data_IF_731451973169
#
_entry.id   IF_731451973169
#
_cell.length_a   1.000
_cell.length_b   1.000
_cell.length_c   1.000
_cell.angle_alpha   90.00
_cell.angle_beta   90.00
_cell.angle_gamma   90.00
#
_symmetry.space_group_name_H-M   'P 1'
#
loop_
_entity.id
_entity.type
_entity.pdbx_description
1 polymer ?
#
# COMPACT_ATOMS: atom_id res chain seq x y z
N UNK A 1 21.59 -21.26 -12.51
CA UNK A 1 22.69 -20.97 -13.64
C UNK A 1 23.36 -19.24 -13.25
N UNK A 2 24.62 -19.15 -13.59
CA UNK A 2 25.47 -18.09 -13.48
C UNK A 2 25.26 -17.23 -14.56
N UNK A 3 25.56 -15.77 -13.87
CA UNK A 3 25.14 -14.58 -14.90
C UNK A 3 26.63 -13.89 -14.58
N UNK A 4 27.15 -13.23 -15.62
CA UNK A 4 29.00 -12.31 -15.95
C UNK A 4 27.50 -11.24 -15.59
N UNK A 5 27.94 -10.67 -14.40
CA UNK A 5 27.28 -8.63 -14.68
C UNK A 5 28.61 -7.77 -14.44
N UNK A 6 28.74 -6.83 -15.06
CA UNK A 6 29.91 -5.30 -14.94
C UNK A 6 28.99 -4.16 -14.96
N UNK A 7 29.16 -3.28 -14.21
CA UNK A 7 28.86 -1.77 -15.15
C UNK A 7 29.99 -0.96 -15.12
N UNK A 8 30.85 -1.15 -16.03
CA UNK A 8 32.28 -0.62 -16.33
C UNK A 8 32.08 0.73 -16.26
N UNK A 9 31.61 1.64 -16.66
CA UNK A 9 31.58 3.07 -16.62
C UNK A 9 31.30 3.47 -14.95
N UNK A 10 30.89 2.44 -13.66
CA UNK A 10 31.05 2.86 -12.31
C UNK A 10 32.56 2.57 -11.92
N UNK A 11 33.08 2.07 -12.73
CA UNK A 11 34.24 0.99 -12.39
C UNK A 11 34.16 -0.34 -11.47
N UNK A 12 33.06 -0.94 -11.76
CA UNK A 12 32.51 -2.33 -11.26
C UNK A 12 32.43 -3.10 -12.44
N UNK A 13 34.30 -4.05 -12.91
CA UNK A 13 34.62 -5.08 -13.27
C UNK A 13 33.46 -5.83 -13.39
N UNK A 14 33.65 -7.17 -13.85
CA UNK A 14 32.93 -8.49 -14.57
C UNK A 14 32.44 -9.41 -12.79
N UNK A 15 31.68 -9.21 -12.29
CA UNK A 15 31.39 -10.55 -11.29
C UNK A 15 30.12 -10.95 -11.61
N UNK A 16 30.21 -12.33 -11.06
CA UNK A 16 29.42 -13.95 -11.14
C UNK A 16 28.34 -13.47 -10.15
N UNK A 17 26.99 -13.50 -10.80
CA UNK A 17 25.27 -13.31 -9.99
C UNK A 17 25.24 -15.15 -10.47
N UNK A 18 24.97 -15.92 -9.24
CA UNK A 18 24.27 -17.12 -8.97
C UNK A 18 22.75 -16.85 -8.72
N UNK A 19 22.04 -17.55 -9.80
CA UNK A 19 20.81 -17.44 -9.66
C UNK A 19 20.26 -18.39 -8.14
N UNK A 20 20.75 -19.31 -8.00
CA UNK A 20 20.67 -20.16 -6.91
C UNK A 20 21.26 -19.77 -5.35
N UNK A 21 20.25 -19.75 -4.36
CA UNK A 21 21.03 -19.21 -3.31
C UNK A 21 21.81 -20.10 -2.86
N UNK A 22 20.69 -21.40 -2.53
CA UNK A 22 21.14 -22.78 -2.22
C UNK A 22 20.64 -23.71 -2.16
N UNK A 23 20.97 -25.27 -2.09
CA UNK A 23 20.24 -26.44 -2.77
C UNK A 23 20.07 -27.26 -1.69
N UNK A 24 18.72 -27.86 -0.81
CA UNK A 24 18.45 -28.77 -0.14
C UNK A 24 18.26 -30.30 -0.45
N UNK A 25 19.39 -30.34 -0.40
CA UNK A 25 19.87 -32.18 -1.12
C UNK A 25 20.14 -31.74 -2.51
N UNK A 26 19.97 -32.96 -3.21
CA UNK A 26 20.04 -33.00 -4.88
C UNK A 26 19.56 -32.46 -5.56
N UNK A 27 18.25 -32.45 -5.05
CA UNK A 27 16.84 -31.89 -5.83
C UNK A 27 16.20 -31.03 -6.08
N UNK A 28 16.43 -29.99 -4.42
CA UNK A 28 15.71 -28.72 -4.36
C UNK A 28 16.58 -27.93 -4.42
N UNK A 29 16.12 -27.00 -5.15
CA UNK A 29 17.07 -25.56 -5.61
C UNK A 29 16.04 -25.02 -5.21
N UNK A 30 16.96 -24.01 -4.30
CA UNK A 30 15.78 -22.20 -4.30
C UNK A 30 16.61 -21.32 -4.10
N UNK A 31 15.83 -20.44 -5.13
CA UNK A 31 16.38 -19.37 -6.01
C UNK A 31 16.19 -18.16 -5.06
N UNK A 32 17.30 -17.24 -5.55
CA UNK A 32 17.37 -15.83 -4.83
C UNK A 32 16.14 -15.06 -5.40
N UNK A 33 15.60 -15.39 -6.38
CA UNK A 33 14.31 -14.48 -7.24
C UNK A 33 12.84 -14.50 -5.83
N UNK A 34 12.73 -16.31 -4.99
CA UNK A 34 12.08 -16.60 -4.98
C UNK A 34 12.28 -16.13 -3.00
N UNK A 35 13.47 -15.95 -2.66
CA UNK A 35 13.76 -15.45 -1.63
C UNK A 35 13.74 -14.02 -1.03
N UNK A 36 14.13 -12.98 -2.31
CA UNK A 36 13.34 -11.62 -2.63
C UNK A 36 12.23 -11.56 -2.42
N UNK A 37 11.48 -12.06 -3.25
CA UNK A 37 10.04 -12.18 -3.46
C UNK A 37 9.18 -12.26 -1.70
N UNK A 38 9.78 -13.32 -1.25
CA UNK A 38 9.24 -13.73 0.46
C UNK A 38 9.65 -12.69 1.01
N UNK A 39 10.88 -11.95 1.22
CA UNK A 39 11.14 -10.41 1.98
C UNK A 39 10.02 -9.06 1.43
N UNK A 40 9.89 -9.74 -0.23
CA UNK A 40 8.97 -7.97 -0.20
C UNK A 40 7.57 -8.23 -0.01
N UNK A 41 7.03 -9.68 0.04
CA UNK A 41 5.52 -9.45 0.69
C UNK A 41 5.78 -9.63 1.93
N UNK A 42 6.51 -10.10 3.02
CA UNK A 42 6.80 -9.78 4.46
C UNK A 42 7.15 -8.25 5.11
N UNK A 43 7.88 -7.72 4.06
CA UNK A 43 7.79 -5.83 3.45
C UNK A 43 6.34 -5.51 3.63
N UNK A 44 6.14 -5.63 2.71
CA UNK A 44 4.58 -5.34 2.11
C UNK A 44 3.38 -5.84 3.62
N UNK A 45 3.33 -6.74 4.15
CA UNK A 45 2.84 -7.10 5.15
C UNK A 45 3.01 -6.44 6.25
N UNK A 46 4.09 -6.42 7.16
CA UNK A 46 4.41 -5.52 7.98
C UNK A 46 3.82 -3.79 7.86
N UNK A 47 4.63 -3.82 6.71
CA UNK A 47 4.03 -2.18 6.40
C UNK A 47 2.29 -2.10 6.22
N UNK A 48 1.61 -2.93 5.52
CA UNK A 48 0.18 -2.91 5.73
C UNK A 48 -0.60 -3.11 7.26
N UNK A 49 0.26 -3.63 8.27
CA UNK A 49 -0.35 -4.40 9.40
C UNK A 49 -0.03 -2.79 10.51
N UNK A 50 1.14 -1.91 9.96
CA UNK A 50 1.27 -0.62 10.97
C UNK A 50 0.46 0.49 9.84
N UNK A 51 0.43 0.39 8.67
CA UNK A 51 -0.39 1.23 8.00
C UNK A 51 -2.00 1.05 8.48
N UNK A 52 -2.54 0.22 8.45
CA UNK A 52 -4.14 -0.03 9.09
C UNK A 52 -3.95 -0.15 10.53
N UNK A 53 -3.51 -0.47 11.40
CA UNK A 53 -3.36 0.46 12.64
C UNK A 53 -3.48 1.55 12.94
N UNK A 54 -2.72 2.32 12.10
CA UNK A 54 -2.15 3.86 12.72
C UNK A 54 -3.04 4.80 11.92
N UNK A 55 -3.48 4.48 10.65
CA UNK A 55 -4.41 5.28 9.24
C UNK A 55 -5.63 4.55 8.93
N UNK A 56 -6.11 3.35 8.73
CA UNK A 56 -7.15 3.14 8.27
C UNK A 56 -8.17 2.51 9.59
N UNK A 57 -7.69 2.03 10.22
CA UNK A 57 -8.22 1.55 11.34
C UNK A 57 -8.72 -0.01 11.32
N UNK A 58 -8.10 -0.89 10.57
CA UNK A 58 -7.97 -2.05 10.24
C UNK A 58 -6.99 -2.90 11.55
N UNK A 59 -7.16 -4.34 11.95
CA UNK A 59 -6.49 -4.82 12.85
C UNK A 59 -5.60 -5.41 12.51
N UNK A 60 -4.27 -6.17 13.06
CA UNK A 60 -3.39 -6.99 12.80
C UNK A 60 -4.12 -8.17 12.17
N UNK A 61 -5.53 -8.61 12.99
CA UNK A 61 -6.04 -10.27 12.39
C UNK A 61 -6.80 -10.04 11.08
N UNK A 62 -7.14 -8.43 11.06
CA UNK A 62 -7.64 -8.26 9.35
C UNK A 62 -6.88 -8.28 8.12
N UNK A 63 -5.68 -7.83 8.39
CA UNK A 63 -4.58 -7.93 7.46
C UNK A 63 -3.78 -9.20 7.21
N UNK A 64 -3.80 -9.93 8.35
CA UNK A 64 -3.32 -10.83 8.54
C UNK A 64 -4.29 -12.23 7.47
N UNK A 65 -5.37 -12.08 7.80
CA UNK A 65 -6.76 -12.85 7.35
C UNK A 65 -6.42 -12.26 5.53
N UNK A 66 -6.37 -10.85 5.46
CA UNK A 66 -6.49 -10.86 3.92
C UNK A 66 -5.20 -11.58 3.14
N UNK A 67 -4.08 -11.11 3.81
CA UNK A 67 -2.53 -11.98 2.90
C UNK A 67 -3.13 -13.24 3.15
N UNK A 68 -3.49 -14.31 4.26
CA UNK A 68 -3.63 -15.96 4.16
C UNK A 68 -4.38 -16.04 2.97
N UNK A 69 -5.54 -15.30 2.42
CA UNK A 69 -6.10 -15.71 1.26
C UNK A 69 -5.93 -14.98 0.65
N UNK A 70 -5.21 -13.89 0.20
CA UNK A 70 -4.84 -13.59 -1.04
C UNK A 70 -3.78 -13.91 -1.96
N UNK A 71 -2.68 -14.15 -1.23
CA UNK A 71 -1.44 -14.80 -1.65
C UNK A 71 -1.62 -15.84 -2.27
N UNK A 72 -2.58 -17.40 -1.64
CA UNK A 72 -3.22 -18.54 -2.35
C UNK A 72 -3.79 -18.57 -3.84
N UNK A 73 -4.52 -17.41 -3.48
CA UNK A 73 -5.85 -17.15 -4.58
C UNK A 73 -5.08 -16.41 -5.91
N UNK A 74 -3.96 -15.60 -5.26
CA UNK A 74 -3.04 -14.94 -6.64
C UNK A 74 -2.16 -15.93 -7.05
N UNK A 75 -1.61 -16.39 -6.31
CA UNK A 75 -0.63 -18.21 -7.17
C UNK A 75 -1.76 -18.64 -7.81
N UNK A 76 -2.75 -19.22 -7.72
CA UNK A 76 -4.16 -20.03 -8.22
C UNK A 76 -4.02 -19.61 -9.55
N UNK A 77 -4.54 -18.06 -9.50
CA UNK A 77 -5.31 -17.32 -10.47
C UNK A 77 -3.81 -17.30 -11.32
N UNK A 78 -2.54 -16.86 -11.15
CA UNK A 78 -1.07 -16.88 -12.15
C UNK A 78 -1.27 -18.06 -12.74
N UNK A 79 -1.20 -19.35 -12.16
CA UNK A 79 -1.24 -20.36 -12.62
C UNK A 79 -2.82 -21.00 -13.54
N UNK A 80 -3.90 -20.37 -13.42
CA UNK A 80 -4.82 -20.50 -14.72
C UNK A 80 -4.98 -20.00 -15.31
N UNK A 81 -3.99 -18.69 -15.48
CA UNK A 81 -4.32 -17.77 -16.65
C UNK A 81 -3.32 -18.50 -17.39
N UNK A 82 -2.05 -18.59 -16.84
CA UNK A 82 -0.85 -19.17 -17.20
C UNK A 82 -1.50 -19.81 -18.49
N UNK A 83 -2.03 -21.30 -17.82
CA UNK A 83 -2.90 -22.80 -18.22
C UNK A 83 -3.70 -22.05 -19.32
N UNK A 84 -4.28 -21.12 -19.73
CA UNK A 84 -5.54 -20.63 -20.26
C UNK A 84 -4.75 -19.81 -21.89
N UNK A 85 -3.83 -19.52 -21.32
CA UNK A 85 -3.06 -18.30 -22.22
C UNK A 85 -2.02 -18.80 -22.96
N UNK A 86 -1.04 -19.46 -22.59
CA UNK A 86 0.25 -20.12 -22.87
C UNK A 86 0.11 -21.08 -23.80
N UNK A 87 0.38 -20.68 -25.15
CA UNK A 87 0.21 -21.53 -26.56
C UNK A 87 1.24 -22.78 -26.55
N UNK A 88 2.35 -22.83 -25.86
CA UNK A 88 2.69 -24.34 -25.92
C UNK A 88 2.30 -25.08 -25.05
N UNK A 89 1.48 -24.79 -23.80
CA UNK A 89 0.68 -25.39 -22.66
C UNK A 89 -0.27 -26.38 -23.05
N UNK A 90 -0.96 -26.18 -24.58
CA UNK A 90 -1.70 -27.18 -24.48
C UNK A 90 -1.16 -28.25 -26.21
N UNK A 91 0.08 -28.25 -26.54
CA UNK A 91 0.56 -28.90 -27.64
C UNK A 91 1.76 -29.75 -26.75
N UNK A 92 1.69 -30.19 -25.61
CA UNK A 92 2.45 -31.54 -25.20
C UNK A 92 1.88 -32.12 -24.43
N UNK A 93 1.87 -33.34 -24.85
CA UNK A 93 1.89 -35.04 -24.26
C UNK A 93 0.68 -34.60 -23.11
N UNK A 94 0.72 -35.30 -21.69
CA UNK A 94 -0.37 -35.43 -20.39
C UNK A 94 -0.30 -33.74 -20.14
N UNK A 95 -0.89 -33.36 -19.65
CA UNK A 95 -1.81 -32.01 -19.85
C UNK A 95 -2.54 -31.95 -18.13
N UNK A 96 -3.14 -32.62 -17.49
CA UNK A 96 -4.04 -32.38 -16.38
C UNK A 96 -3.29 -32.30 -15.54
N UNK A 97 -2.34 -33.63 -15.21
CA UNK A 97 -1.25 -32.91 -13.74
C UNK A 97 -0.01 -31.95 -14.24
N UNK A 98 -0.15 -31.84 -14.88
CA UNK A 98 0.88 -30.20 -15.29
C UNK A 98 -0.26 -29.01 -14.87
N UNK A 99 -1.30 -29.14 -15.05
CA UNK A 99 -2.31 -27.74 -14.21
C UNK A 99 -1.87 -27.28 -12.67
N UNK A 100 -1.79 -28.48 -12.38
CA UNK A 100 -1.09 -28.50 -10.56
C UNK A 100 0.16 -28.01 -10.55
N UNK A 101 1.33 -28.12 -11.25
CA UNK A 101 3.04 -27.82 -11.28
C UNK A 101 3.16 -26.40 -11.26
N UNK A 102 2.27 -26.07 -9.89
CA UNK A 102 3.11 -24.70 -10.04
C UNK A 102 4.71 -24.56 -10.05
N UNK A 103 5.19 -25.84 -9.57
CA UNK A 103 7.13 -25.69 -8.82
C UNK A 103 7.68 -26.03 -10.24
N UNK A 104 7.35 -25.96 -11.62
CA UNK A 104 7.79 -26.11 -13.15
C UNK A 104 7.99 -24.47 -13.65
N UNK A 105 7.44 -23.66 -12.53
CA UNK A 105 7.16 -22.58 -13.54
C UNK A 105 5.94 -22.15 -14.03
N UNK A 106 5.55 -21.27 -14.62
CA UNK A 106 4.44 -20.79 -15.98
C UNK A 106 3.35 -20.62 -14.94
N UNK A 107 3.92 -19.19 -14.56
CA UNK A 107 2.75 -18.49 -13.41
C UNK A 107 2.79 -16.78 -14.26
N UNK A 108 1.33 -16.67 -15.07
CA UNK A 108 0.95 -15.45 -15.83
C UNK A 108 0.89 -14.40 -14.55
N UNK A 109 1.70 -13.22 -14.25
CA UNK A 109 2.05 -12.06 -13.25
C UNK A 109 -0.05 -11.74 -13.21
N UNK A 110 -0.55 -11.42 -14.42
CA UNK A 110 -1.82 -11.05 -14.76
C UNK A 110 -2.97 -12.12 -14.00
N UNK A 111 -2.80 -12.82 -13.81
CA UNK A 111 -3.76 -13.73 -13.01
C UNK A 111 -3.14 -13.78 -11.55
N UNK A 112 -1.99 -13.55 -11.10
CA UNK A 112 -2.26 -13.43 -10.40
C UNK A 112 -2.81 -11.79 -9.39
N UNK A 113 -2.84 -10.76 -10.28
CA UNK A 113 -3.13 -9.46 -10.30
C UNK A 113 -4.72 -9.37 -10.19
N UNK A 114 -5.25 -9.98 -11.34
CA UNK A 114 -6.76 -10.60 -11.41
C UNK A 114 -7.73 -10.79 -10.00
N UNK A 115 -6.94 -12.11 -9.53
CA UNK A 115 -7.22 -12.79 -8.40
C UNK A 115 -7.08 -12.23 -7.28
N UNK A 116 -6.26 -11.69 -6.84
CA UNK A 116 -5.51 -10.58 -5.81
C UNK A 116 -6.63 -9.70 -5.79
N UNK A 117 -7.20 -8.85 -6.90
CA UNK A 117 -8.30 -7.91 -6.61
C UNK A 117 -9.21 -8.36 -6.37
N UNK A 118 -9.82 -9.53 -6.86
CA UNK A 118 -11.12 -9.61 -6.86
C UNK A 118 -11.24 -10.79 -5.22
N UNK A 119 -10.08 -11.35 -4.88
CA UNK A 119 -9.98 -11.03 -3.10
C UNK A 119 -9.95 -9.82 -2.09
N UNK A 120 -9.57 -9.05 -2.67
CA UNK A 120 -9.59 -7.69 -2.01
C UNK A 120 -11.25 -7.69 -1.91
N UNK A 121 -11.61 -7.40 -2.94
CA UNK A 121 -12.98 -6.96 -3.24
C UNK A 121 -13.93 -7.96 -2.48
N UNK A 122 -13.95 -9.39 -2.41
CA UNK A 122 -14.59 -10.46 -1.73
C UNK A 122 -14.36 -10.22 -0.58
N UNK A 123 -13.73 -10.31 0.13
CA UNK A 123 -12.80 -9.90 1.54
C UNK A 123 -13.63 -9.00 2.11
N UNK A 124 -13.21 -7.66 1.89
CA UNK A 124 -13.81 -6.19 1.78
C UNK A 124 -15.05 -6.34 2.07
N UNK A 125 -15.62 -6.98 1.01
CA UNK A 125 -17.35 -7.44 1.32
C UNK A 125 -17.72 -8.09 2.17
N UNK A 126 -17.35 -9.41 2.21
CA UNK A 126 -17.59 -10.22 4.07
C UNK A 126 -17.22 -9.93 4.99
N UNK A 127 -16.62 -8.96 5.28
CA UNK A 127 -16.01 -8.34 6.33
C UNK A 127 -16.83 -6.98 6.43
N UNK A 128 -17.76 -6.46 5.61
CA UNK A 128 -18.22 -5.06 5.43
C UNK A 128 -16.93 -3.75 5.42
N UNK A 129 -16.23 -4.13 5.09
CA UNK A 129 -14.80 -3.02 4.76
C UNK A 129 -14.76 -2.46 3.38
N UNK A 130 -14.58 -0.79 3.92
CA UNK A 130 -14.69 -0.19 2.72
C UNK A 130 -13.34 -0.44 1.56
N UNK A 131 -13.64 -1.06 1.04
CA UNK A 131 -12.68 -1.63 -0.11
C UNK A 131 -12.15 -0.17 -0.30
N UNK A 132 -12.30 1.15 -0.41
CA UNK A 132 -11.22 1.99 -0.70
C UNK A 132 -10.31 1.97 0.18
N UNK A 133 -10.99 2.37 1.45
CA UNK A 133 -9.99 2.00 3.15
C UNK A 133 -8.80 0.54 2.70
N UNK A 134 -9.64 -0.56 2.60
CA UNK A 134 -8.26 -1.21 2.23
C UNK A 134 -7.58 -1.03 0.99
N UNK A 135 -7.82 -0.98 -0.02
CA UNK A 135 -7.35 -0.25 -1.13
C UNK A 135 -6.31 0.64 -1.07
N UNK A 136 -6.72 1.82 -0.43
CA UNK A 136 -5.28 2.95 0.05
C UNK A 136 -4.61 2.37 1.42
N UNK A 137 -4.80 1.42 1.88
CA UNK A 137 -3.91 0.49 2.56
C UNK A 137 -2.91 -0.41 2.10
N UNK A 138 -3.04 -1.30 1.55
CA UNK A 138 -2.85 -1.81 0.32
C UNK A 138 -1.54 -1.44 -0.53
N UNK A 139 -2.44 -0.26 -1.76
CA UNK A 139 -1.21 0.39 -2.50
C UNK A 139 0.08 0.18 -2.26
N UNK A 140 0.54 1.26 -0.98
CA UNK A 140 2.05 1.36 -0.88
C UNK A 140 2.82 0.00 -0.13
N UNK A 141 1.99 -0.82 0.28
CA UNK A 141 2.54 -2.04 0.91
C UNK A 141 2.77 -2.85 -0.64
N UNK A 142 2.15 -2.61 -1.38
CA UNK A 142 2.58 -3.12 -3.32
C UNK A 142 3.86 -2.23 -3.47
N UNK A 143 3.84 -0.96 -3.44
CA UNK A 143 4.98 -0.49 -4.18
C UNK A 143 6.44 -0.82 -2.89
N UNK A 144 5.93 -1.44 -1.73
CA UNK A 144 7.11 -1.97 -1.24
C UNK A 144 7.51 -3.35 -1.51
N UNK A 145 6.73 -3.83 -2.17
CA UNK A 145 6.54 -5.41 -2.77
C UNK A 145 7.37 -5.31 -3.96
N UNK A 146 7.56 -4.39 -4.71
CA UNK A 146 7.61 -4.04 -6.13
C UNK A 146 9.35 -3.18 -5.79
N UNK A 147 9.79 -2.68 -5.04
CA UNK A 147 11.16 -2.03 -4.73
C UNK A 147 11.67 -3.01 -4.67
N UNK A 148 11.43 -4.10 -3.38
CA UNK A 148 12.27 -5.43 -3.45
C UNK A 148 12.74 -6.30 -4.09
N UNK A 149 11.24 -6.96 -4.54
CA UNK A 149 11.04 -7.54 -5.82
C UNK A 149 11.76 -7.36 -7.19
N UNK A 150 11.69 -6.26 -7.55
CA UNK A 150 13.00 -6.66 -8.43
C UNK A 150 14.42 -6.74 -8.54
N UNK A 151 15.17 -6.67 -7.55
CA UNK A 151 16.52 -7.21 -7.20
C UNK A 151 16.22 -8.74 -7.45
N UNK A 152 15.39 -9.24 -7.44
CA UNK A 152 14.92 -10.48 -8.13
C UNK A 152 15.76 -10.94 -9.63
N UNK A 153 15.29 -10.00 -10.12
CA UNK A 153 15.43 -9.82 -11.75
C UNK A 153 16.92 -9.64 -11.88
N UNK A 154 17.38 -8.61 -11.19
CA UNK A 154 18.84 -8.53 -10.83
C UNK A 154 19.25 -9.88 -10.88
N UNK A 155 19.29 -10.98 -9.73
CA UNK A 155 20.01 -11.95 -9.56
C UNK A 155 19.53 -13.04 -10.27
N UNK A 156 18.96 -12.73 -11.54
CA UNK A 156 18.64 -13.75 -12.31
C UNK A 156 18.91 -13.31 -13.79
N UNK A 157 19.70 -11.86 -14.02
CA UNK A 157 20.10 -11.25 -14.90
C UNK A 157 18.97 -11.58 -15.86
N UNK A 158 17.72 -10.97 -15.99
CA UNK A 158 16.57 -10.63 -16.95
C UNK A 158 15.79 -9.44 -16.84
N UNK A 159 14.84 -9.23 -17.54
CA UNK A 159 14.00 -7.97 -17.57
C UNK A 159 14.33 -6.43 -17.58
N UNK A 160 15.77 -6.60 -17.98
CA UNK A 160 16.47 -5.62 -18.44
C UNK A 160 15.66 -4.81 -20.00
N UNK A 161 16.33 -3.54 -20.48
CA UNK A 161 15.98 -2.68 -21.12
C UNK A 161 17.12 -2.62 -21.80
N UNK A 162 17.06 -2.64 -23.81
CA UNK A 162 18.29 -2.32 -24.53
C UNK A 162 17.43 -0.69 -25.25
N UNK A 163 18.06 -0.35 -25.74
CA UNK A 163 17.99 0.85 -26.01
C UNK A 163 19.00 1.18 -27.34
N UNK A 164 18.90 2.45 -28.03
CA UNK A 164 20.11 2.86 -28.92
C UNK A 164 20.65 3.65 -28.19
N UNK A 165 21.85 3.64 -28.11
CA UNK A 165 23.58 4.22 -26.81
C UNK A 165 23.37 3.86 -25.91
N UNK A 166 22.83 2.49 -26.12
CA UNK A 166 23.13 2.44 -23.83
C UNK A 166 24.36 2.37 -23.55
N UNK A 167 25.06 1.78 -24.49
CA UNK A 167 26.38 1.41 -24.55
C UNK A 167 27.28 2.86 -23.85
N UNK A 168 26.90 3.96 -24.35
CA UNK A 168 27.11 5.45 -23.95
C UNK A 168 26.81 5.75 -22.79
N UNK A 169 26.12 4.91 -22.11
CA UNK A 169 25.69 5.22 -20.33
C UNK A 169 27.35 4.88 -19.71
N UNK A 170 27.63 5.98 -18.89
CA UNK A 170 28.40 5.43 -17.62
C UNK A 170 27.44 4.50 -16.23
N UNK A 171 26.03 4.75 -16.43
CA UNK A 171 25.88 3.32 -15.45
C UNK A 171 24.86 2.54 -16.20
N UNK A 172 25.44 2.17 -17.40
CA UNK A 172 24.96 0.78 -18.29
C UNK A 172 25.51 0.02 -17.18
N UNK A 173 24.84 -1.07 -17.03
CA UNK A 173 24.80 -2.71 -17.04
C UNK A 173 25.16 -3.87 -18.01
N UNK A 174 26.34 -4.46 -18.12
CA UNK A 174 26.59 -5.32 -19.14
C UNK A 174 25.40 -6.63 -18.31
N UNK A 175 25.15 -7.38 -19.01
CA UNK A 175 24.64 -8.97 -18.55
C UNK A 175 25.05 -9.70 -19.58
N UNK A 176 25.97 -10.74 -18.92
CA UNK A 176 26.61 -11.80 -20.35
C UNK A 176 27.06 -11.26 -21.63
N UNK A 177 27.72 -10.54 -21.59
CA UNK A 177 28.12 -9.48 -22.86
C UNK A 177 27.44 -8.53 -23.47
N UNK A 178 26.09 -8.51 -22.89
CA UNK A 178 25.19 -7.47 -23.60
C UNK A 178 24.95 -6.07 -22.67
N UNK A 179 25.37 -4.90 -23.58
CA UNK A 179 25.15 -4.25 -22.79
C UNK A 179 23.60 -3.70 -22.29
N UNK A 180 22.79 -3.24 -21.68
CA UNK A 180 21.65 -2.62 -21.51
C UNK A 180 21.58 -1.94 -20.12
N UNK A 181 19.97 -1.43 -20.23
CA UNK A 181 19.88 -0.71 -18.89
C UNK A 181 19.00 -1.30 -17.80
N UNK A 182 20.11 -1.00 -16.60
CA UNK A 182 19.55 -1.49 -15.38
C UNK A 182 18.25 -1.29 -14.69
N UNK A 183 16.83 -1.42 -15.76
CA UNK A 183 15.74 -1.07 -15.70
C UNK A 183 15.15 -2.13 -14.36
N UNK A 184 15.32 -2.85 -13.69
CA UNK A 184 15.39 -3.21 -12.01
C UNK A 184 15.26 -1.98 -11.04
N UNK A 185 16.73 -1.46 -11.31
CA UNK A 185 16.73 -0.48 -10.42
C UNK A 185 16.16 0.85 -10.55
N UNK A 186 16.45 1.10 -11.99
CA UNK A 186 15.18 2.46 -12.20
C UNK A 186 13.33 2.08 -11.92
N UNK A 187 13.03 1.05 -12.02
CA UNK A 187 11.85 0.63 -11.26
C UNK A 187 11.96 0.90 -9.76
N UNK A 188 13.03 0.27 -9.01
CA UNK A 188 13.19 -0.25 -7.87
C UNK A 188 13.03 1.34 -7.34
N UNK A 189 13.80 2.56 -8.15
CA UNK A 189 14.07 3.49 -7.37
C UNK A 189 12.66 4.98 -7.73
N UNK A 190 12.10 4.13 -9.04
CA UNK A 190 10.79 4.78 -9.31
C UNK A 190 9.59 4.54 -7.92
N UNK A 191 9.34 3.12 -7.23
CA UNK A 191 8.81 2.66 -6.65
C UNK A 191 8.79 3.31 -5.17
N UNK A 192 10.64 3.32 -5.03
CA UNK A 192 10.70 4.21 -3.94
C UNK A 192 10.31 5.68 -3.72
N UNK A 193 10.76 6.61 -4.47
CA UNK A 193 10.33 7.65 -5.10
C UNK A 193 8.67 8.09 -4.43
N UNK A 194 8.27 6.82 -5.30
CA UNK A 194 6.61 6.70 -5.34
C UNK A 194 5.94 6.52 -3.68
N UNK A 195 6.30 5.44 -3.30
CA UNK A 195 6.28 5.37 -2.06
C UNK A 195 6.81 6.39 -1.17
N UNK A 196 7.73 7.15 -0.77
CA UNK A 196 7.93 8.67 -0.03
C UNK A 196 7.26 9.15 -0.28
N UNK A 197 6.79 9.52 -1.68
CA UNK A 197 5.45 10.80 -1.68
C UNK A 197 4.45 9.88 -1.13
N UNK A 198 4.02 9.15 -1.54
CA UNK A 198 2.53 8.66 -1.27
C UNK A 198 2.49 8.18 0.53
N UNK A 199 3.04 8.42 1.45
CA UNK A 199 3.21 8.04 2.59
C UNK A 199 3.36 9.56 2.98
N UNK A 200 4.08 10.67 2.47
CA UNK A 200 4.05 12.38 2.75
C UNK A 200 2.22 12.36 2.29
N UNK A 201 2.10 11.93 1.52
CA UNK A 201 0.47 12.34 0.82
C UNK A 201 -0.53 11.78 1.85
N UNK A 202 0.06 10.55 2.22
CA UNK A 202 -1.03 9.77 3.61
C UNK A 202 -1.44 10.89 4.76
N UNK A 203 -0.63 11.85 4.81
CA UNK A 203 -0.78 12.35 6.27
C UNK A 203 -1.55 13.55 6.04
N UNK A 204 -2.08 13.84 4.69
CA UNK A 204 -3.18 14.65 4.21
C UNK A 204 -3.91 14.14 3.49
N UNK A 205 -4.69 12.47 3.72
CA UNK A 205 -5.41 12.08 3.00
C UNK A 205 -6.85 12.85 3.45
N UNK A 206 -7.51 12.98 2.31
CA UNK A 206 -9.05 13.83 2.64
C UNK A 206 -10.72 12.81 2.09
N UNK A 207 -9.99 11.81 1.56
CA UNK A 207 -11.30 10.78 1.05
C UNK A 207 -10.37 9.28 1.10
N UNK A 208 -11.39 8.33 1.04
CA UNK A 208 -10.99 7.11 0.71
C UNK A 208 -10.96 6.52 -0.53
N UNK A 209 -10.24 6.42 -1.02
CA UNK A 209 -9.69 6.06 -2.25
C UNK A 209 -8.53 6.56 -2.88
N UNK A 210 -8.44 7.57 -2.21
CA UNK A 210 -7.14 9.04 -2.30
C UNK A 210 -5.91 8.31 -3.01
N UNK A 211 -5.84 7.42 -1.79
CA UNK A 211 -3.87 6.69 -1.94
C UNK A 211 -3.96 6.21 -3.11
N UNK A 212 -4.88 5.19 -3.13
CA UNK A 212 -4.87 3.66 -4.40
C UNK A 212 -4.58 5.05 -5.72
N UNK A 213 -5.92 5.72 -5.83
CA UNK A 213 -5.80 6.82 -7.15
C UNK A 213 -4.36 7.46 -7.35
N UNK A 214 -4.23 7.81 -6.13
CA UNK A 214 -2.53 8.33 -6.34
C UNK A 214 -1.42 7.34 -6.46
N UNK A 215 -1.22 6.17 -6.00
CA UNK A 215 -0.71 4.52 -6.54
C UNK A 215 -1.33 4.66 -7.58
N UNK A 216 -2.07 4.38 -8.47
CA UNK A 216 -2.71 3.87 -9.86
C UNK A 216 -2.18 5.09 -11.22
N UNK A 217 -2.24 6.20 -10.69
CA UNK A 217 -1.70 7.20 -11.39
C UNK A 217 -0.23 7.13 -11.69
N UNK A 218 0.81 7.08 -10.57
CA UNK A 218 2.51 7.09 -10.75
C UNK A 218 2.43 5.60 -10.91
N UNK A 219 1.79 4.20 -11.01
CA UNK A 219 2.76 3.59 -11.40
C UNK A 219 1.94 3.32 -13.31
N UNK A 220 1.13 3.74 -13.60
CA UNK A 220 0.99 4.05 -14.85
C UNK A 220 1.59 4.90 -15.72
N UNK A 221 2.08 5.92 -14.94
CA UNK A 221 3.05 6.78 -15.47
C UNK A 221 4.56 6.09 -15.54
N UNK A 222 4.73 5.86 -14.45
CA UNK A 222 6.28 4.70 -14.43
C UNK A 222 6.08 3.84 -15.67
N UNK A 223 5.06 2.72 -15.91
CA UNK A 223 4.94 1.90 -16.96
C UNK A 223 5.30 2.62 -18.31
N UNK A 224 4.66 3.67 -18.51
CA UNK A 224 4.55 4.37 -20.24
C UNK A 224 6.20 4.68 -19.66
N UNK A 225 6.97 4.91 -19.00
CA UNK A 225 8.08 5.82 -18.75
C UNK A 225 9.13 4.74 -19.12
N UNK A 226 9.16 3.60 -18.65
CA UNK A 226 10.21 2.75 -18.58
C UNK A 226 9.49 1.71 -19.46
N UNK A 227 8.62 1.08 -20.13
CA UNK A 227 8.58 1.04 -21.71
C UNK A 227 8.71 2.06 -23.23
N UNK A 228 8.98 2.78 -22.83
CA UNK A 228 9.69 3.58 -23.47
C UNK A 228 11.37 3.13 -23.80
N UNK A 229 11.83 2.83 -22.42
CA UNK A 229 13.47 2.06 -22.46
C UNK A 229 13.59 0.64 -23.32
N UNK A 230 12.66 0.33 -23.57
CA UNK A 230 12.39 -1.26 -23.61
C UNK A 230 12.64 -1.30 -25.58
N UNK A 231 13.81 -1.75 -26.62
CA UNK A 231 13.32 -2.17 -27.77
C UNK A 231 12.72 -3.40 -27.88
N UNK A 232 12.67 -4.11 -27.27
CA UNK A 232 12.02 -5.41 -27.68
C UNK A 232 10.72 -6.27 -27.20
N UNK A 233 9.74 -5.16 -26.82
CA UNK A 233 8.44 -4.96 -27.32
C UNK A 233 7.89 -5.77 -28.91
N UNK A 234 7.87 -6.66 -29.14
CA UNK A 234 8.03 -7.61 -30.30
C UNK A 234 6.32 -6.75 -31.41
N UNK A 235 7.10 -5.90 -32.61
CA UNK A 235 6.01 -5.71 -33.67
C UNK A 235 4.78 -5.48 -33.62
N UNK A 236 3.77 -5.00 -32.32
CA UNK A 236 2.61 -4.38 -32.98
C UNK A 236 2.18 -3.19 -32.45
N UNK A 237 1.51 -2.34 -32.79
CA UNK A 237 1.74 -0.77 -33.13
C UNK A 237 1.12 -0.28 -31.76
N UNK A 238 0.84 -1.39 -30.93
CA UNK A 238 1.06 -0.58 -29.02
C UNK A 238 1.26 -1.65 -28.34
N UNK A 239 2.06 -0.75 -27.29
CA UNK A 239 3.10 -1.77 -26.30
C UNK A 239 1.69 -2.59 -25.31
N UNK A 240 1.59 -3.36 -24.75
CA UNK A 240 0.59 -3.57 -23.88
C UNK A 240 0.70 -3.15 -22.59
N UNK A 241 2.06 -3.11 -22.37
CA UNK A 241 1.93 -2.52 -20.68
C UNK A 241 1.98 -0.70 -20.70
N UNK A 242 2.07 -0.28 -22.16
CA UNK A 242 1.59 1.27 -21.93
C UNK A 242 -0.10 1.23 -22.22
N UNK A 243 -0.95 0.12 -22.42
CA UNK A 243 -2.24 -0.09 -22.12
C UNK A 243 -2.45 0.33 -21.03
N UNK A 244 -2.18 -0.75 -19.92
CA UNK A 244 -2.05 -0.88 -18.58
C UNK A 244 -2.38 0.52 -17.87
N UNK A 245 -0.72 0.73 -18.52
CA UNK A 245 -0.74 2.36 -17.65
C UNK A 245 -1.22 3.30 -17.95
N UNK A 246 -2.40 3.39 -19.30
CA UNK A 246 -3.05 4.12 -19.75
C UNK A 246 -4.46 4.17 -18.37
N UNK A 247 -4.57 2.81 -18.89
CA UNK A 247 -5.74 2.05 -18.09
C UNK A 247 -5.68 2.39 -16.50
N UNK A 248 -4.57 2.55 -15.84
CA UNK A 248 -3.98 2.67 -14.13
C UNK A 248 -4.04 4.32 -13.97
N UNK A 249 -3.74 4.88 -14.95
CA UNK A 249 -4.04 6.33 -15.03
C UNK A 249 -5.84 6.83 -15.03
N UNK A 250 -6.24 6.55 -15.84
CA UNK A 250 -7.53 7.13 -16.25
C UNK A 250 -8.69 6.02 -15.57
N UNK A 251 -8.45 5.17 -14.53
CA UNK A 251 -8.74 4.57 -13.09
C UNK A 251 -8.55 5.14 -12.18
N UNK A 252 -7.35 6.02 -11.74
CA UNK A 252 -6.99 6.85 -10.45
C UNK A 252 -7.42 8.04 -10.45
N UNK A 253 -7.58 8.77 -11.93
CA UNK A 253 -8.58 10.52 -11.91
C UNK A 253 -10.17 10.11 -11.71
N UNK A 254 -10.22 9.21 -12.56
CA UNK A 254 -11.74 8.91 -12.22
C UNK A 254 -12.35 8.19 -10.85
N UNK A 255 -11.26 7.86 -9.96
CA UNK A 255 -11.73 7.63 -8.39
C UNK A 255 -11.63 8.93 -7.62
N UNK A 256 -10.69 9.92 -8.30
CA UNK A 256 -10.39 11.22 -7.29
C UNK A 256 -11.50 11.86 -8.09
N UNK A 257 -12.28 12.42 -9.14
CA UNK A 257 -13.38 12.29 -9.53
C UNK A 257 -14.86 12.39 -8.84
N UNK A 258 -14.75 11.14 -8.88
CA UNK A 258 -15.87 10.67 -8.51
C UNK A 258 -15.85 10.47 -6.43
N UNK A 259 -14.84 10.60 -5.91
CA UNK A 259 -14.39 10.45 -4.68
C UNK A 259 -14.32 11.69 -3.85
N UNK A 260 -13.76 12.60 -4.91
CA UNK A 260 -13.64 13.91 -3.67
C UNK A 260 -14.69 14.81 -3.56
N UNK A 261 -15.98 14.27 -3.98
CA UNK A 261 -17.51 15.17 -3.74
C UNK A 261 -17.59 14.19 -2.02
N UNK A 262 -17.74 12.96 -2.07
CA UNK A 262 -18.21 12.65 -0.55
C UNK A 262 -17.09 12.67 0.32
N UNK A 263 -15.71 12.87 -0.23
CA UNK A 263 -14.98 13.03 1.07
C UNK A 263 -14.95 14.41 1.53
N UNK A 264 -15.45 15.82 0.68
CA UNK A 264 -16.11 17.16 1.38
C UNK A 264 -17.25 17.26 2.42
N UNK A 265 -18.36 16.49 1.68
CA UNK A 265 -19.59 16.04 2.58
C UNK A 265 -18.99 15.10 4.10
N UNK A 266 -17.98 13.97 4.20
CA UNK A 266 -17.58 13.68 5.42
C UNK A 266 -17.05 14.77 6.21
N UNK A 267 -15.88 15.23 5.94
CA UNK A 267 -15.49 16.25 6.35
C UNK A 267 -16.12 17.53 7.15
N UNK A 268 -17.51 17.74 6.03
CA UNK A 268 -18.05 18.68 6.90
C UNK A 268 -19.13 17.98 7.93
N UNK A 269 -19.65 17.05 7.74
CA UNK A 269 -20.59 16.66 8.89
C UNK A 269 -19.84 16.70 9.97
N UNK A 270 -18.65 15.78 10.27
CA UNK A 270 -17.33 15.47 10.92
C UNK A 270 -17.21 17.41 12.24
N UNK A 271 -16.93 17.85 11.07
CA UNK A 271 -16.72 19.41 11.20
C UNK A 271 -17.88 19.62 12.14
N UNK A 272 -19.19 19.74 11.71
CA UNK A 272 -20.22 20.18 12.31
C UNK A 272 -20.77 19.11 13.53
N UNK A 273 -20.17 18.04 13.95
CA UNK A 273 -20.15 17.30 14.88
C UNK A 273 -19.50 17.70 16.08
N UNK A 274 -17.93 17.99 15.64
CA UNK A 274 -17.48 18.34 16.48
C UNK A 274 -17.60 19.81 17.24
N UNK A 275 -18.08 20.84 16.11
CA UNK A 275 -18.51 21.85 16.77
C UNK A 275 -19.52 21.68 17.75
N UNK A 276 -20.52 20.55 17.22
CA UNK A 276 -21.57 20.34 18.44
C UNK A 276 -21.13 19.98 19.56
N UNK A 277 -20.38 18.85 19.79
CA UNK A 277 -19.71 18.23 20.79
C UNK A 277 -19.10 19.14 21.75
N UNK A 278 -18.12 20.62 21.21
CA UNK A 278 -17.31 20.90 21.54
C UNK A 278 -18.40 21.85 22.50
N UNK A 279 -19.33 22.90 21.88
CA UNK A 279 -20.36 23.86 22.74
C UNK A 279 -21.43 23.29 23.33
N UNK A 280 -21.00 21.79 23.51
CA UNK A 280 -22.12 20.71 24.60
C UNK A 280 -20.93 20.87 25.72
N UNK A 281 -19.79 20.47 25.85
CA UNK A 281 -18.93 20.41 26.74
C UNK A 281 -18.63 21.78 27.31
N UNK A 282 -18.66 23.01 26.58
CA UNK A 282 -18.39 24.02 26.51
C UNK A 282 -19.88 24.98 27.66
N UNK A 283 -21.11 24.11 27.19
CA UNK A 283 -21.91 24.48 28.05
C UNK A 283 -22.28 23.56 29.14
N UNK A 284 -21.67 22.64 28.96
CA UNK A 284 -21.69 21.38 30.93
C UNK A 284 -20.82 22.58 31.84
N UNK A 285 -19.41 22.73 31.62
CA UNK A 285 -18.68 23.69 31.64
C UNK A 285 -18.75 25.11 32.69
N UNK A 286 -19.98 25.29 31.63
CA UNK A 286 -20.50 26.72 32.56
C UNK A 286 -22.05 26.78 33.15
N UNK A 287 -22.14 25.39 32.64
CA UNK A 287 -23.56 25.19 34.14
C UNK A 287 -23.14 24.47 35.44
N UNK A 288 -21.81 23.72 35.48
CA UNK A 288 -20.90 23.47 36.35
C UNK A 288 -20.92 24.28 37.09
N UNK A 289 -19.81 25.59 36.41
CA UNK A 289 -19.18 26.64 37.26
C UNK A 289 -20.57 27.26 37.70
N UNK A 290 -21.54 28.00 37.50
CA UNK A 290 -22.69 28.70 37.59
C UNK A 290 -23.66 27.94 38.46
N UNK A 291 -23.69 26.95 38.85
CA UNK A 291 -24.10 25.98 40.07
C UNK A 291 -23.28 25.97 41.06
N UNK A 292 -21.87 25.67 41.02
CA UNK A 292 -20.78 26.02 41.90
C UNK A 292 -21.03 27.46 43.13
N UNK A 293 -20.80 28.40 41.67
CA UNK A 293 -20.83 29.78 42.49
C UNK A 293 -22.32 30.07 43.10
N UNK A 294 -23.48 29.69 42.91
CA UNK A 294 -24.58 30.01 43.04
C UNK A 294 -24.92 28.75 44.41
N UNK A 295 -24.11 28.00 44.64
CA UNK A 295 -24.10 27.07 45.80
C UNK A 295 -23.38 27.86 46.79
N UNK A 296 -22.60 28.38 46.87
CA UNK A 296 -21.60 29.00 47.47
C UNK A 296 -21.65 30.37 48.02
N UNK A 297 -22.96 31.11 47.05
CA UNK A 297 -23.40 32.50 47.36
C UNK A 297 -24.69 31.86 48.59
N UNK A 298 -25.38 30.82 48.15
CA UNK A 298 -26.16 30.34 49.04
C UNK A 298 -25.93 30.55 50.74
N UNK A 299 -24.21 29.47 50.50
CA UNK A 299 -23.92 28.99 52.14
C UNK A 299 -23.69 30.16 52.89
N UNK A 300 -22.57 31.52 52.46
CA UNK A 300 -22.47 32.89 52.64
C UNK A 300 -23.79 33.36 52.96
N UNK A 301 -25.19 33.28 51.75
CA UNK A 301 -26.16 34.38 52.61
C UNK A 301 -26.60 33.67 54.21
N UNK A 302 -26.89 32.20 53.85
CA UNK A 302 -26.98 31.47 55.22
C UNK A 302 -26.12 31.85 56.35
N UNK A 303 -24.79 31.74 56.43
CA UNK A 303 -24.29 32.37 57.41
C UNK A 303 -24.28 33.87 58.15
N UNK A 304 -24.73 34.55 56.78
CA UNK A 304 -24.78 36.21 57.14
C UNK A 304 -26.34 36.41 57.85
N UNK A 305 -27.41 35.46 57.35
CA UNK A 305 -28.63 35.60 58.34
C UNK A 305 -28.54 34.85 59.58
N UNK A 306 -28.28 33.79 59.72
CA UNK A 306 -27.63 33.43 61.09
C UNK A 306 -26.90 34.25 62.19
N UNK A 307 -25.20 34.81 61.47
CA UNK A 307 -25.30 35.79 62.41
C UNK A 307 -25.63 37.03 62.82
N UNK A 308 -26.92 37.20 61.90
CA UNK A 308 -28.10 38.46 62.29
C UNK A 308 -28.98 38.16 63.24
N UNK A 309 -29.68 36.85 63.45
CA UNK A 309 -30.43 36.15 64.41
C UNK A 309 -29.52 36.19 65.64
N UNK A 310 -28.47 35.81 65.63
CA UNK A 310 -27.13 35.20 67.10
C UNK A 310 -27.72 36.88 67.47
N UNK A 311 -27.15 37.86 66.81
CA UNK A 311 -26.88 39.24 67.11
C UNK A 311 -28.56 39.61 67.66
N UNK A 312 -29.12 40.03 67.05
CA UNK A 312 -30.75 40.16 67.42
C UNK A 312 -31.19 39.48 68.55
N UNK A 313 -30.75 38.09 69.51
CA UNK A 313 -31.28 37.76 70.45
C UNK A 313 -30.27 38.15 71.73
N UNK A 314 -29.28 38.82 71.16
CA UNK A 314 -28.22 39.57 72.28
C UNK A 314 -28.65 40.76 72.49
N UNK A 315 -29.59 41.58 71.90
CA UNK A 315 -30.05 42.70 71.93
C UNK A 315 -31.49 42.67 72.59
N UNK A 316 -31.82 42.25 72.87
CA UNK A 316 -33.39 42.00 73.18
C UNK A 316 -33.21 41.31 74.70
N UNK A 317 -32.30 40.52 75.44
CA UNK A 317 -32.02 40.51 76.19
C UNK A 317 -31.71 41.35 77.76
N UNK A 318 -31.41 42.85 77.18
CA UNK A 318 -30.33 43.67 77.79
C UNK A 318 -31.27 45.09 78.27
N UNK A 319 -33.03 44.53 78.74
CA UNK A 319 -33.93 45.37 78.67
C UNK A 319 -34.74 45.06 80.18
N UNK A 320 -34.20 45.13 81.16
CA UNK A 320 -34.92 44.21 82.24
C UNK A 320 -33.68 44.70 83.69
#
# INVERSE_FOLDING_TARGET
MEHIISFPGLGMDNFTVNEVAFRIGDNIRIVWYAIIICIGILAAYFYAIWRGKHSEGFTEDDIINLVLFMVPISIIGARLLYVLTADDFWNTGDKWTKIFEIWNGGLAIYGALIFGAITIIVFAKINKFSIYKLLDCIAPAVMLGQIIGRWGNFMNGEAYGASANVEKLPWRMIVDGEAVHPTFLYESLWNLLGFILINIIYKKKKFDGQIFAYYAIWYGFGRGLIELLRTDSLMASIKLMSIFGIISIILGVAIIILRRGKGRQEDAELTEYLSRKKATAEGIETSETANAVQDEIIETTEEIEETKETNKENTDGNNN
#
